data_IF_432637387640
#
_entry.id   IF_432637387640
#
_cell.length_a   1.000
_cell.length_b   1.000
_cell.length_c   1.000
_cell.angle_alpha   90.00
_cell.angle_beta   90.00
_cell.angle_gamma   90.00
#
_symmetry.space_group_name_H-M   'P 1'
#
loop_
_entity.id
_entity.type
_entity.pdbx_description
1 polymer ?
#
# COMPACT_ATOMS: atom_id res chain seq x y z
N UNK A 1 -39.29 67.84 -24.20
CA UNK A 1 -40.06 68.88 -25.19
C UNK A 1 -39.93 68.50 -26.67
N UNK A 2 -40.84 68.33 -26.85
CA UNK A 2 -41.01 67.85 -28.95
C UNK A 2 -39.96 68.25 -29.31
N UNK A 3 -39.72 68.07 -31.02
CA UNK A 3 -39.64 68.37 -31.77
C UNK A 3 -38.59 69.17 -33.29
N UNK A 4 -38.01 68.02 -33.84
CA UNK A 4 -37.63 68.53 -35.69
C UNK A 4 -36.46 68.27 -35.88
N UNK A 5 -36.22 67.32 -36.79
CA UNK A 5 -35.36 67.43 -37.78
C UNK A 5 -35.61 68.04 -38.40
N UNK A 6 -35.34 68.15 -40.04
CA UNK A 6 -33.90 67.46 -40.97
C UNK A 6 -33.25 68.49 -41.77
N UNK A 7 -31.82 67.59 -42.09
CA UNK A 7 -31.52 67.77 -43.74
C UNK A 7 -30.56 67.01 -43.89
N UNK A 8 -31.12 66.31 -45.48
CA UNK A 8 -29.93 66.34 -46.58
C UNK A 8 -29.15 66.52 -47.24
N UNK A 9 -28.39 66.54 -47.76
CA UNK A 9 -27.11 66.66 -48.50
C UNK A 9 -26.46 65.47 -48.74
N UNK A 10 -26.78 65.15 -49.83
CA UNK A 10 -26.22 63.58 -51.06
C UNK A 10 -25.22 64.82 -51.90
N UNK A 11 -23.64 64.34 -51.79
CA UNK A 11 -22.93 63.97 -53.29
C UNK A 11 -21.74 63.51 -53.80
N UNK A 12 -21.23 62.33 -53.81
CA UNK A 12 -20.07 62.31 -54.63
C UNK A 12 -19.08 61.42 -53.08
N UNK A 13 -18.88 60.19 -53.63
CA UNK A 13 -18.32 59.42 -54.68
C UNK A 13 -17.21 59.13 -54.14
N UNK A 14 -16.25 58.46 -53.82
CA UNK A 14 -15.06 57.89 -54.18
C UNK A 14 -14.78 56.76 -53.54
N UNK A 15 -14.68 55.49 -54.12
CA UNK A 15 -14.31 54.24 -53.86
C UNK A 15 -13.20 54.10 -53.48
N UNK A 16 -12.84 53.65 -52.54
CA UNK A 16 -11.01 53.26 -52.21
C UNK A 16 -11.18 51.53 -52.08
N UNK A 17 -10.40 50.83 -52.72
CA UNK A 17 -10.27 49.36 -52.66
C UNK A 17 -9.86 49.16 -51.10
N UNK A 18 -9.83 48.67 -50.31
CA UNK A 18 -9.60 48.29 -49.01
C UNK A 18 -9.69 46.83 -49.69
N UNK A 19 -7.77 46.60 -49.97
CA UNK A 19 -7.36 45.22 -49.66
C UNK A 19 -7.30 44.94 -48.69
N UNK A 20 -8.62 43.71 -48.12
CA UNK A 20 -8.10 42.99 -46.75
C UNK A 20 -7.43 41.76 -46.76
N UNK A 21 -6.31 42.30 -45.69
CA UNK A 21 -5.74 40.52 -46.36
C UNK A 21 -6.02 39.92 -45.00
N UNK A 22 -7.31 39.11 -45.78
CA UNK A 22 -7.14 37.26 -44.93
C UNK A 22 -6.03 37.00 -45.02
N UNK A 23 -5.50 36.86 -43.18
CA UNK A 23 -4.44 35.95 -42.51
C UNK A 23 -5.20 35.10 -42.56
N UNK A 24 -5.08 33.96 -43.34
CA UNK A 24 -5.69 32.26 -43.11
C UNK A 24 -5.44 32.38 -41.53
N UNK A 25 -5.59 31.93 -40.76
CA UNK A 25 -5.69 31.45 -39.25
C UNK A 25 -5.50 29.73 -39.78
N UNK A 26 -4.37 29.48 -40.35
CA UNK A 26 -4.19 27.54 -40.29
C UNK A 26 -4.18 27.32 -39.02
N UNK A 27 -5.59 26.65 -38.25
CA UNK A 27 -5.59 25.19 -37.28
C UNK A 27 -4.99 24.59 -38.09
N UNK A 28 -3.12 24.24 -37.68
CA UNK A 28 -3.03 23.05 -37.94
C UNK A 28 -3.75 21.62 -36.54
N UNK A 29 -3.97 20.94 -37.22
CA UNK A 29 -4.66 19.41 -37.05
C UNK A 29 -3.57 18.69 -36.56
N UNK A 30 -2.85 18.46 -35.37
CA UNK A 30 -1.59 17.89 -35.20
C UNK A 30 -2.45 16.42 -35.85
N UNK A 31 -1.57 15.57 -36.63
CA UNK A 31 -2.42 14.26 -37.12
C UNK A 31 -1.74 13.79 -35.85
N UNK A 32 -2.72 12.74 -35.05
CA UNK A 32 -2.17 11.88 -34.29
C UNK A 32 -0.67 11.01 -34.86
N UNK A 33 -0.08 10.27 -34.03
CA UNK A 33 1.39 9.75 -34.18
C UNK A 33 0.67 8.21 -34.34
N UNK A 34 0.86 7.47 -35.20
CA UNK A 34 1.04 6.28 -35.53
C UNK A 34 1.23 5.32 -34.14
N UNK A 35 1.85 5.77 -33.25
CA UNK A 35 2.12 5.73 -31.62
C UNK A 35 1.28 5.83 -30.96
N UNK A 36 0.36 6.85 -30.85
CA UNK A 36 -0.85 7.54 -30.35
C UNK A 36 -2.29 6.71 -30.61
N UNK A 37 -2.34 6.47 -31.97
CA UNK A 37 -3.69 5.91 -32.36
C UNK A 37 -3.57 4.59 -31.84
N UNK A 38 -2.56 3.55 -31.52
CA UNK A 38 -2.29 2.40 -31.16
C UNK A 38 -2.94 1.83 -29.85
N UNK A 39 -2.09 2.95 -28.75
CA UNK A 39 -2.25 2.98 -27.44
C UNK A 39 -3.67 2.48 -26.81
N UNK A 40 -4.95 2.81 -27.27
CA UNK A 40 -5.79 2.70 -27.07
C UNK A 40 -6.89 1.11 -26.83
N UNK A 41 -5.61 0.36 -28.44
CA UNK A 41 -6.42 -0.71 -28.08
C UNK A 41 -5.46 -1.87 -27.52
N UNK A 42 -4.53 -1.19 -27.12
CA UNK A 42 -3.68 -2.13 -25.83
C UNK A 42 -4.80 -2.13 -24.65
N UNK A 43 -5.16 -1.27 -23.99
CA UNK A 43 -5.73 -1.16 -23.24
C UNK A 43 -7.04 -1.82 -22.93
N UNK A 44 -7.65 -1.96 -23.89
CA UNK A 44 -9.11 -2.73 -24.33
C UNK A 44 -8.79 -4.53 -23.57
N UNK A 45 -7.45 -4.76 -23.66
CA UNK A 45 -7.23 -6.51 -22.89
C UNK A 45 -8.09 -6.73 -21.87
N UNK A 46 -8.85 -7.92 -21.41
CA UNK A 46 -9.00 -8.51 -20.33
C UNK A 46 -9.02 -9.54 -19.89
N UNK A 47 -9.18 -10.01 -19.31
CA UNK A 47 -8.77 -11.64 -18.56
C UNK A 47 -9.78 -12.20 -19.19
N UNK A 48 -10.62 -12.34 -20.07
CA UNK A 48 -11.51 -13.26 -21.12
C UNK A 48 -10.55 -12.98 -21.95
N UNK A 49 -10.02 -12.64 -22.67
CA UNK A 49 -8.67 -11.99 -24.21
C UNK A 49 -9.66 -11.32 -24.72
N UNK A 50 -10.62 -10.44 -24.45
CA UNK A 50 -11.38 -9.55 -25.43
C UNK A 50 -10.21 -8.80 -25.78
N UNK A 51 -10.24 -7.68 -26.60
CA UNK A 51 -9.66 -7.01 -27.04
C UNK A 51 -7.66 -7.66 -27.80
N UNK A 52 -7.52 -8.89 -27.36
CA UNK A 52 -6.44 -9.32 -28.00
C UNK A 52 -5.79 -9.32 -29.20
N UNK A 53 -6.83 -9.68 -30.31
CA UNK A 53 -6.24 -9.60 -31.30
C UNK A 53 -6.29 -7.95 -32.34
N UNK A 54 -6.39 -7.06 -31.35
CA UNK A 54 -6.60 -5.37 -31.53
C UNK A 54 -5.58 -5.02 -31.16
N UNK A 55 -4.88 -5.68 -29.74
CA UNK A 55 -4.05 -5.37 -29.17
C UNK A 55 -2.35 -5.71 -29.64
N UNK A 56 -2.69 -6.86 -30.15
CA UNK A 56 -1.73 -7.81 -31.24
C UNK A 56 -1.34 -7.07 -32.51
N UNK A 57 -2.31 -6.24 -33.16
CA UNK A 57 -1.70 -5.48 -34.52
C UNK A 57 -0.88 -4.01 -33.93
N UNK A 58 -2.11 -3.39 -32.96
CA UNK A 58 -1.37 -2.08 -31.89
C UNK A 58 0.11 -2.49 -31.66
N UNK A 59 0.38 -3.77 -31.03
CA UNK A 59 2.08 -4.00 -30.18
C UNK A 59 2.84 -4.30 -31.49
N UNK A 60 2.63 -4.40 -32.85
CA UNK A 60 3.47 -4.37 -33.39
C UNK A 60 4.03 -3.06 -34.28
N UNK A 61 2.81 -2.34 -34.18
CA UNK A 61 3.19 -0.38 -34.09
C UNK A 61 4.32 0.05 -33.27
N UNK A 62 3.84 -0.47 -32.11
CA UNK A 62 4.52 0.07 -31.12
C UNK A 62 5.72 -0.19 -30.59
N UNK A 63 6.27 -1.61 -30.94
CA UNK A 63 7.11 -1.98 -31.12
C UNK A 63 8.33 -1.69 -32.43
N UNK A 64 7.68 -1.39 -33.20
CA UNK A 64 8.16 -0.52 -34.05
C UNK A 64 9.11 0.80 -34.21
N UNK A 65 8.12 1.11 -33.45
CA UNK A 65 8.86 2.81 -33.09
C UNK A 65 9.70 3.32 -33.09
N UNK A 66 10.62 4.16 -33.07
CA UNK A 66 11.50 5.08 -32.63
C UNK A 66 11.54 4.99 -31.04
N UNK A 67 13.14 4.89 -30.51
CA UNK A 67 13.03 5.07 -28.76
C UNK A 67 12.69 6.24 -28.33
N UNK A 68 12.47 7.34 -29.67
CA UNK A 68 11.56 8.69 -28.72
C UNK A 68 10.52 8.38 -28.52
N UNK A 69 9.72 7.59 -28.83
CA UNK A 69 8.33 7.02 -28.30
C UNK A 69 8.37 6.77 -26.86
N UNK A 70 9.71 5.95 -26.35
CA UNK A 70 9.07 5.61 -25.14
C UNK A 70 8.72 6.02 -24.03
N UNK A 71 8.89 7.29 -23.48
CA UNK A 71 7.94 8.40 -22.64
C UNK A 71 6.35 8.35 -22.78
N UNK A 72 6.03 7.92 -24.43
CA UNK A 72 4.86 8.46 -24.39
C UNK A 72 4.23 6.53 -24.32
N UNK A 73 4.68 5.51 -24.56
CA UNK A 73 4.56 4.74 -24.26
C UNK A 73 4.57 3.81 -22.81
N UNK A 74 5.13 4.62 -22.02
CA UNK A 74 5.46 4.55 -20.72
C UNK A 74 4.16 4.99 -20.29
N UNK A 75 3.83 6.43 -20.55
CA UNK A 75 2.75 6.94 -20.05
C UNK A 75 1.40 6.32 -20.25
N UNK A 76 1.14 5.39 -21.31
CA UNK A 76 0.42 4.73 -21.39
C UNK A 76 -0.04 3.68 -20.12
N UNK A 77 0.66 3.56 -19.32
CA UNK A 77 0.94 2.39 -18.45
C UNK A 77 0.10 3.19 -16.87
N UNK A 78 -0.32 4.36 -17.46
CA UNK A 78 -1.01 5.51 -16.51
C UNK A 78 -2.88 4.31 -16.31
N UNK A 79 -3.04 4.25 -15.73
CA UNK A 79 -4.40 3.36 -15.02
C UNK A 79 -4.20 2.33 -16.21
N UNK A 80 -3.59 1.54 -16.34
CA UNK A 80 -3.38 0.51 -17.08
C UNK A 80 -3.79 -0.78 -16.15
N UNK A 81 -4.80 -1.92 -16.82
CA UNK A 81 -4.82 -3.19 -15.87
C UNK A 81 -3.54 -3.94 -16.07
N UNK A 82 -3.12 -5.21 -15.01
CA UNK A 82 -1.87 -5.67 -15.20
C UNK A 82 -1.47 -6.74 -17.17
N UNK A 83 -2.42 -7.11 -17.76
CA UNK A 83 -2.63 -7.73 -19.18
C UNK A 83 -1.96 -6.59 -20.03
N UNK A 84 -2.47 -5.44 -19.60
CA UNK A 84 -2.39 -4.10 -20.55
C UNK A 84 -0.68 -3.64 -20.40
N UNK A 85 -0.39 -3.55 -19.11
CA UNK A 85 0.66 -3.04 -18.93
C UNK A 85 1.89 -4.33 -19.30
N UNK A 86 1.62 -5.42 -19.41
CA UNK A 86 2.57 -6.17 -19.64
C UNK A 86 2.50 -6.16 -21.70
N UNK A 87 1.49 -5.78 -21.73
CA UNK A 87 1.61 -5.81 -23.57
C UNK A 87 2.61 -4.41 -24.08
N UNK A 88 2.48 -3.28 -23.34
CA UNK A 88 2.88 -2.11 -22.96
C UNK A 88 4.26 -2.49 -22.61
N UNK A 89 5.08 -3.20 -21.66
CA UNK A 89 6.60 -3.78 -21.10
C UNK A 89 6.88 -4.44 -22.87
N UNK A 90 5.81 -5.36 -23.48
CA UNK A 90 6.91 -5.93 -24.48
C UNK A 90 7.08 -5.20 -25.56
N UNK A 91 6.38 -3.66 -25.86
CA UNK A 91 6.19 -3.26 -26.77
C UNK A 91 7.62 -2.36 -26.95
N UNK A 92 7.78 -1.93 -25.43
CA UNK A 92 9.55 -1.56 -24.63
C UNK A 92 10.55 -2.00 -25.21
N UNK A 93 10.14 -3.19 -25.09
CA UNK A 93 11.52 -4.42 -24.96
C UNK A 93 12.04 -4.70 -26.54
N UNK A 94 10.60 -4.64 -27.60
CA UNK A 94 11.20 -4.63 -28.93
C UNK A 94 11.59 -3.22 -29.38
N UNK A 95 11.29 -2.59 -28.65
CA UNK A 95 11.71 -0.76 -29.01
C UNK A 95 13.31 -0.75 -28.58
N UNK A 96 13.67 -1.07 -27.13
CA UNK A 96 15.19 -1.20 -26.63
C UNK A 96 15.70 -1.76 -27.09
N UNK A 97 15.67 -3.40 -27.76
CA UNK A 97 16.39 -4.29 -28.71
C UNK A 97 16.44 -4.23 -29.97
N UNK A 98 16.48 -3.12 -30.36
CA UNK A 98 16.49 -2.45 -31.65
C UNK A 98 17.08 -1.23 -32.11
N UNK A 99 16.61 -0.27 -30.58
CA UNK A 99 17.26 0.87 -29.96
C UNK A 99 19.03 0.91 -30.45
N UNK A 100 19.45 -0.43 -30.21
CA UNK A 100 21.38 -0.41 -29.70
C UNK A 100 21.80 0.31 -28.83
N UNK A 101 20.83 0.13 -27.71
CA UNK A 101 21.64 1.55 -26.37
C UNK A 101 21.59 2.84 -26.42
N UNK A 102 20.97 2.97 -27.88
CA UNK A 102 20.62 5.11 -28.17
C UNK A 102 19.43 4.62 -27.60
N UNK A 103 19.42 5.31 -26.15
CA UNK A 103 17.77 5.93 -25.50
C UNK A 103 17.88 7.19 -25.47
N UNK A 104 16.42 7.46 -25.42
CA UNK A 104 16.07 9.42 -24.99
C UNK A 104 16.23 9.53 -23.50
N UNK A 105 17.43 9.16 -23.38
CA UNK A 105 17.86 9.11 -21.76
C UNK A 105 17.55 10.71 -20.99
N UNK A 106 17.75 11.80 -21.82
CA UNK A 106 16.82 12.80 -20.52
C UNK A 106 15.64 13.14 -20.91
N UNK A 107 14.70 12.83 -21.81
CA UNK A 107 13.73 12.09 -22.02
C UNK A 107 12.65 11.04 -21.06
N UNK A 108 13.35 10.57 -20.80
CA UNK A 108 13.43 9.18 -19.63
C UNK A 108 13.54 9.72 -18.42
N UNK A 109 14.34 10.64 -18.31
CA UNK A 109 14.37 11.16 -16.74
C UNK A 109 13.94 12.39 -17.01
N UNK A 110 13.36 13.14 -17.17
CA UNK A 110 11.94 14.00 -17.34
C UNK A 110 10.71 13.36 -16.94
N UNK A 111 10.16 11.65 -17.71
CA UNK A 111 9.58 10.86 -17.36
C UNK A 111 9.49 10.64 -16.24
N UNK A 112 10.63 10.15 -15.36
CA UNK A 112 10.85 9.87 -13.84
C UNK A 112 10.64 10.79 -12.81
N UNK A 113 10.87 12.20 -13.37
CA UNK A 113 10.17 13.38 -12.14
C UNK A 113 8.78 13.64 -12.16
N UNK A 114 8.35 13.15 -12.90
CA UNK A 114 6.70 13.29 -12.91
C UNK A 114 6.58 11.80 -12.08
N UNK A 115 6.55 12.06 -10.48
CA UNK A 115 6.02 11.25 -9.63
C UNK A 115 4.86 11.39 -9.66
N UNK A 116 3.36 11.27 -10.22
CA UNK A 116 2.20 10.97 -11.07
C UNK A 116 2.08 9.37 -11.68
N UNK A 117 2.93 9.56 -12.56
CA UNK A 117 2.90 8.32 -13.11
C UNK A 117 3.35 7.19 -12.66
N UNK A 118 2.55 6.14 -13.41
CA UNK A 118 2.09 4.55 -12.86
C UNK A 118 3.67 4.13 -12.25
N UNK A 119 3.59 3.54 -11.17
CA UNK A 119 5.20 3.20 -10.23
C UNK A 119 5.99 2.25 -11.58
N UNK A 120 4.57 1.21 -12.33
CA UNK A 120 5.37 0.28 -13.05
C UNK A 120 6.51 0.89 -13.85
N UNK A 121 5.48 2.00 -14.49
CA UNK A 121 6.18 2.59 -16.26
C UNK A 121 7.30 3.48 -15.03
N UNK A 122 7.08 4.16 -14.26
CA UNK A 122 8.88 5.12 -13.25
C UNK A 122 9.62 3.73 -13.13
N UNK A 123 9.13 2.52 -12.29
CA UNK A 123 10.31 1.27 -12.98
C UNK A 123 10.80 0.89 -14.01
N UNK A 124 10.07 1.32 -15.07
CA UNK A 124 11.00 0.36 -16.22
C UNK A 124 11.70 1.89 -17.06
N UNK A 125 11.01 2.88 -16.54
CA UNK A 125 12.15 4.23 -16.98
C UNK A 125 13.22 4.29 -16.54
N UNK A 126 13.40 3.99 -15.43
CA UNK A 126 14.31 4.16 -14.53
C UNK A 126 15.64 2.71 -14.95
N UNK A 127 15.49 1.61 -14.99
CA UNK A 127 15.75 0.56 -15.44
C UNK A 127 16.46 1.09 -16.97
N UNK A 128 15.61 1.41 -17.53
CA UNK A 128 16.34 1.97 -19.18
C UNK A 128 17.11 2.69 -18.89
N UNK A 129 17.19 3.65 -18.36
CA UNK A 129 18.51 4.87 -18.01
C UNK A 129 19.51 4.02 -17.47
N UNK A 130 19.13 3.18 -16.33
CA UNK A 130 20.08 2.46 -15.56
C UNK A 130 21.32 1.82 -16.35
N UNK A 131 20.57 0.99 -17.43
CA UNK A 131 20.80 0.31 -19.06
C UNK A 131 21.70 1.12 -19.67
N UNK A 132 21.45 2.28 -19.87
CA UNK A 132 21.79 3.20 -20.88
C UNK A 132 23.18 4.25 -20.54
N UNK A 133 22.90 4.78 -18.99
CA UNK A 133 23.87 5.81 -18.65
C UNK A 133 23.73 5.31 -16.87
N UNK A 134 24.58 4.40 -16.38
CA UNK A 134 24.25 3.89 -15.07
C UNK A 134 24.75 5.15 -13.92
N UNK A 135 25.68 6.11 -14.87
CA UNK A 135 25.96 7.19 -13.44
C UNK A 135 25.41 8.25 -13.34
N UNK A 136 24.39 8.68 -14.21
CA UNK A 136 22.96 9.44 -14.47
C UNK A 136 22.02 8.58 -13.55
N UNK A 137 22.04 7.31 -13.75
CA UNK A 137 20.60 6.41 -12.78
C UNK A 137 21.25 6.51 -11.48
N UNK A 138 22.48 6.29 -10.92
CA UNK A 138 22.88 6.42 -10.03
C UNK A 138 22.87 7.83 -9.17
N UNK A 139 23.14 8.91 -9.64
CA UNK A 139 22.66 10.26 -9.16
C UNK A 139 21.28 10.89 -9.30
N UNK A 140 20.38 9.67 -9.64
CA UNK A 140 18.98 10.07 -9.69
C UNK A 140 18.36 9.95 -8.25
N UNK A 141 19.16 8.64 -8.07
CA UNK A 141 18.79 7.77 -6.37
C UNK A 141 18.83 8.72 -5.05
N UNK A 142 19.69 10.03 -5.57
CA UNK A 142 19.86 10.61 -4.24
C UNK A 142 18.90 11.68 -3.71
N UNK A 143 17.95 11.98 -5.16
CA UNK A 143 16.11 12.72 -4.60
C UNK A 143 15.30 11.82 -4.19
N UNK A 144 15.45 10.43 -4.16
CA UNK A 144 14.19 9.38 -4.51
C UNK A 144 13.86 8.53 -2.85
N UNK A 145 14.72 9.53 -2.24
CA UNK A 145 14.29 8.72 -0.79
C UNK A 145 13.14 8.56 -0.10
N UNK A 146 12.08 9.13 -0.63
CA UNK A 146 11.07 9.51 -0.29
C UNK A 146 9.84 9.39 -1.28
N UNK A 147 10.48 9.10 -2.57
CA UNK A 147 9.76 8.76 -3.81
C UNK A 147 8.51 7.85 -3.47
N UNK A 148 7.69 7.74 -4.41
CA UNK A 148 6.00 7.36 -3.81
C UNK A 148 5.78 5.86 -5.07
N UNK A 149 7.32 5.88 -5.46
CA UNK A 149 7.06 4.08 -6.45
C UNK A 149 7.82 3.82 -5.16
N UNK A 150 7.40 2.65 -3.93
CA UNK A 150 8.20 1.98 -3.12
C UNK A 150 9.52 0.84 -3.71
N UNK A 151 9.53 0.61 -5.29
CA UNK A 151 10.65 0.19 -5.66
C UNK A 151 12.00 1.12 -5.94
N UNK A 152 11.52 2.53 -6.56
CA UNK A 152 12.51 3.55 -6.75
C UNK A 152 12.88 3.93 -5.04
N UNK A 153 12.18 4.22 -4.26
CA UNK A 153 12.90 4.53 -2.74
C UNK A 153 13.19 3.47 -2.31
N UNK A 154 12.89 2.22 -2.52
CA UNK A 154 13.74 0.98 -2.24
C UNK A 154 15.22 0.92 -2.48
N UNK A 155 15.35 1.09 -4.10
CA UNK A 155 17.30 1.12 -4.31
C UNK A 155 17.78 2.64 -3.70
N UNK A 156 17.18 3.53 -3.83
CA UNK A 156 17.46 4.91 -2.66
C UNK A 156 17.80 4.52 -1.32
N UNK A 157 17.23 4.33 -0.71
CA UNK A 157 17.27 3.61 0.76
C UNK A 157 18.45 2.93 0.46
N UNK A 158 18.88 1.78 -0.15
CA UNK A 158 19.80 0.66 -0.51
C UNK A 158 21.36 1.75 -0.72
N UNK A 159 20.98 2.67 -1.42
CA UNK A 159 22.03 3.62 -1.25
C UNK A 159 22.55 4.72 -0.51
N UNK A 160 21.92 4.79 0.07
CA UNK A 160 21.90 5.66 1.94
C UNK A 160 22.74 4.24 2.95
N UNK A 161 21.52 3.39 3.11
CA UNK A 161 22.56 1.89 3.47
C UNK A 161 24.02 1.94 3.38
N UNK A 162 24.42 1.64 2.44
CA UNK A 162 25.66 1.53 1.66
C UNK A 162 26.59 2.88 1.92
N UNK A 163 25.70 3.84 1.85
CA UNK A 163 26.94 4.73 2.63
C UNK A 163 26.90 5.09 3.89
N UNK A 164 25.88 4.38 4.81
CA UNK A 164 26.05 4.66 5.97
C UNK A 164 27.09 3.39 6.80
N UNK A 165 27.18 1.94 5.67
CA UNK A 165 28.26 1.02 5.85
C UNK A 165 29.28 1.74 5.98
N UNK A 166 29.43 2.08 4.67
CA UNK A 166 31.17 3.32 4.54
C UNK A 166 31.62 3.60 5.69
N UNK A 167 30.61 4.82 6.22
CA UNK A 167 31.12 5.71 7.68
C UNK A 167 31.09 4.93 8.99
N UNK A 168 30.21 3.87 8.90
CA UNK A 168 30.84 2.97 9.71
C UNK A 168 32.24 2.12 9.80
N UNK A 169 32.69 1.77 8.89
CA UNK A 169 33.68 1.30 8.84
C UNK A 169 35.02 1.99 8.68
N UNK A 170 35.06 3.44 8.61
CA UNK A 170 35.67 4.99 8.96
C UNK A 170 35.72 4.95 10.36
N UNK A 171 34.84 4.35 11.08
CA UNK A 171 35.13 4.62 12.46
C UNK A 171 34.08 5.78 12.74
N UNK A 172 33.35 6.36 11.35
CA UNK A 172 32.60 7.64 12.17
C UNK A 172 30.79 7.36 12.27
N UNK A 173 30.55 6.28 13.63
CA UNK A 173 29.49 6.02 14.42
C UNK A 173 28.42 6.88 14.39
N UNK A 174 28.56 8.48 14.35
CA UNK A 174 27.48 9.08 14.64
C UNK A 174 26.88 9.35 13.03
N UNK A 175 27.56 9.87 12.33
CA UNK A 175 27.37 10.23 11.30
C UNK A 175 26.84 9.00 10.46
N UNK A 176 27.00 7.55 10.75
CA UNK A 176 26.33 6.19 10.06
C UNK A 176 25.29 6.25 10.73
N UNK A 177 25.20 6.61 11.71
CA UNK A 177 23.99 6.36 12.87
C UNK A 177 22.82 6.82 11.96
N UNK A 178 23.18 8.58 11.76
CA UNK A 178 22.29 9.26 11.47
C UNK A 178 21.54 9.01 10.18
N UNK A 179 22.58 8.46 9.17
CA UNK A 179 22.63 7.83 7.87
C UNK A 179 21.50 6.39 7.93
N UNK A 180 21.59 5.50 9.18
CA UNK A 180 20.81 4.25 8.97
C UNK A 180 19.23 4.74 9.72
N UNK A 181 19.44 5.79 10.65
CA UNK A 181 17.90 6.39 10.54
C UNK A 181 17.24 6.72 9.81
N UNK A 182 18.07 8.31 8.89
CA UNK A 182 17.23 8.63 7.58
C UNK A 182 16.76 7.37 6.88
N UNK A 183 17.40 6.34 6.13
CA UNK A 183 17.14 5.11 5.99
C UNK A 183 15.75 4.17 6.61
N UNK A 184 15.80 4.09 7.79
CA UNK A 184 14.84 3.43 8.51
C UNK A 184 13.22 4.63 8.14
N UNK A 185 13.52 5.76 8.26
CA UNK A 185 12.32 6.42 8.50
C UNK A 185 11.44 6.96 6.98
N UNK A 186 12.89 6.17 5.86
CA UNK A 186 12.27 6.06 4.56
C UNK A 186 11.74 4.43 3.83
N UNK A 187 12.50 3.79 4.68
CA UNK A 187 12.06 2.15 4.30
C UNK A 187 10.92 1.97 4.72
N UNK A 188 10.30 0.91 3.68
CA UNK A 188 8.62 0.45 3.24
C UNK A 188 8.54 -1.34 3.28
N UNK A 189 10.24 -1.66 2.92
CA UNK A 189 9.59 -2.87 3.09
C UNK A 189 10.63 -3.86 4.26
N UNK A 190 9.74 -5.01 4.60
CA UNK A 190 10.01 -5.96 6.09
C UNK A 190 11.16 -6.06 5.59
N UNK A 191 12.09 -6.93 5.17
CA UNK A 191 14.00 -7.07 4.76
C UNK A 191 14.54 -5.83 5.13
N UNK A 192 14.34 -4.77 4.33
CA UNK A 192 15.03 -3.47 4.80
C UNK A 192 14.94 -2.43 6.10
N UNK A 193 13.66 -2.69 6.85
CA UNK A 193 13.52 -2.25 7.75
C UNK A 193 14.30 -2.84 9.06
N UNK A 194 14.19 -4.04 8.87
CA UNK A 194 14.80 -5.26 10.00
C UNK A 194 16.32 -5.22 9.43
N UNK A 195 16.96 -5.38 8.41
CA UNK A 195 18.52 -4.97 8.25
C UNK A 195 18.78 -3.71 9.05
N UNK A 196 18.10 -2.36 8.77
CA UNK A 196 18.37 -0.87 9.26
C UNK A 196 18.28 -0.77 10.84
N UNK A 197 16.93 -1.99 11.38
CA UNK A 197 16.70 -1.86 12.71
C UNK A 197 17.81 -2.73 13.60
N UNK A 198 18.57 -3.75 13.01
CA UNK A 198 19.91 -4.25 13.56
C UNK A 198 21.10 -2.95 13.39
N UNK A 199 21.10 -2.55 12.56
CA UNK A 199 22.73 -1.53 12.62
C UNK A 199 22.49 -0.36 13.34
N UNK A 200 20.96 -0.30 13.45
CA UNK A 200 21.20 1.41 14.50
C UNK A 200 21.46 0.93 16.34
N UNK A 201 20.25 -0.37 16.34
CA UNK A 201 20.86 -1.35 17.44
C UNK A 201 22.13 -0.99 17.88
N UNK A 202 22.84 -1.48 16.99
CA UNK A 202 24.00 -2.40 16.78
C UNK A 202 25.60 -0.80 17.12
N UNK A 203 24.73 0.11 16.84
CA UNK A 203 25.33 1.72 17.45
C UNK A 203 24.58 2.15 18.35
N UNK A 204 23.97 1.42 19.48
CA UNK A 204 23.48 1.94 20.53
C UNK A 204 21.98 3.01 20.24
N UNK A 205 21.95 3.12 18.99
CA UNK A 205 20.14 3.94 18.94
C UNK A 205 19.11 2.95 18.75
N UNK A 206 18.12 4.02 19.29
CA UNK A 206 16.62 3.32 19.46
C UNK A 206 15.99 2.96 18.48
N UNK A 207 15.13 1.79 18.42
CA UNK A 207 13.47 1.97 17.39
C UNK A 207 12.86 1.16 17.69
N UNK A 208 12.04 1.63 17.23
CA UNK A 208 10.21 1.02 17.98
C UNK A 208 9.58 0.49 16.46
N UNK A 209 10.25 -0.85 16.07
CA UNK A 209 9.28 -0.98 15.13
C UNK A 209 7.70 -1.26 14.52
N UNK A 210 7.30 -1.85 16.18
CA UNK A 210 5.70 -1.63 16.22
C UNK A 210 4.97 -0.11 15.51
N UNK A 211 5.92 1.06 16.45
CA UNK A 211 5.39 1.94 15.70
C UNK A 211 5.69 2.88 14.14
N UNK A 212 6.75 1.90 13.67
CA UNK A 212 7.34 2.66 12.18
C UNK A 212 6.11 1.39 11.17
N UNK A 213 6.20 0.64 12.07
CA UNK A 213 4.87 -0.30 11.18
C UNK A 213 3.83 0.10 11.50
N UNK A 214 3.22 0.96 12.25
CA UNK A 214 1.86 1.07 12.65
C UNK A 214 0.80 0.36 13.07
N UNK A 215 1.54 -0.87 13.76
CA UNK A 215 1.19 -2.03 14.59
C UNK A 215 0.26 -1.39 15.83
N UNK A 216 -1.22 -1.95 15.37
CA UNK A 216 -2.17 -1.78 16.98
C UNK A 216 -1.69 -2.74 17.99
N UNK A 217 -1.55 -2.03 19.09
CA UNK A 217 -0.72 -2.90 20.08
C UNK A 217 -1.79 -3.37 21.08
N UNK A 218 -2.56 -2.47 21.46
CA UNK A 218 -3.54 -2.23 22.10
C UNK A 218 -4.88 -2.48 22.25
N UNK A 219 -6.21 -3.05 22.48
CA UNK A 219 -6.66 -4.26 22.87
C UNK A 219 -7.50 -4.18 23.48
N UNK A 220 -9.00 -4.49 23.06
CA UNK A 220 -9.91 -4.97 24.05
C UNK A 220 -10.70 -6.35 23.67
N UNK A 221 -10.35 -7.48 24.24
CA UNK A 221 -10.55 -8.71 23.93
C UNK A 221 -11.94 -9.28 24.38
N UNK A 222 -13.07 -9.78 23.57
CA UNK A 222 -13.80 -10.96 24.74
C UNK A 222 -14.37 -12.23 24.16
N UNK A 223 -14.75 -12.60 24.42
CA UNK A 223 -14.41 -14.22 24.28
C UNK A 223 -14.17 -15.50 25.47
N UNK A 224 -13.77 -16.77 25.25
CA UNK A 224 -14.06 -17.40 24.38
C UNK A 224 -15.75 -17.43 23.78
N UNK A 225 -15.77 -17.43 22.29
CA UNK A 225 -17.14 -17.77 22.35
C UNK A 225 -17.03 -19.40 21.32
N UNK A 226 -18.40 -19.67 20.85
CA UNK A 226 -17.80 -21.06 20.07
C UNK A 226 -17.71 -20.74 18.65
N UNK A 227 -17.10 -21.95 18.58
CA UNK A 227 -16.73 -22.07 17.17
C UNK A 227 -16.84 -23.29 16.68
N UNK A 228 -17.50 -24.09 17.33
CA UNK A 228 -17.87 -25.75 17.29
C UNK A 228 -18.05 -26.21 15.68
N UNK A 229 -17.44 -26.80 15.10
CA UNK A 229 -17.53 -26.98 13.26
C UNK A 229 -17.10 -25.75 12.37
N UNK A 230 -16.46 -24.87 12.81
CA UNK A 230 -16.13 -23.22 12.86
C UNK A 230 -17.14 -22.72 11.94
N UNK A 231 -18.37 -22.61 12.67
CA UNK A 231 -19.92 -22.65 12.43
C UNK A 231 -19.49 -20.79 12.75
N UNK A 232 -19.11 -20.78 14.21
CA UNK A 232 -19.02 -19.09 14.74
C UNK A 232 -18.40 -18.00 13.84
N UNK A 233 -17.64 -18.35 12.64
CA UNK A 233 -17.42 -17.83 11.58
C UNK A 233 -18.01 -16.67 10.99
N UNK A 234 -18.90 -17.36 10.30
CA UNK A 234 -20.75 -16.93 9.83
C UNK A 234 -21.57 -16.66 10.93
N UNK A 235 -21.30 -17.42 12.05
CA UNK A 235 -22.77 -16.37 12.50
C UNK A 235 -22.39 -15.24 13.11
N UNK A 236 -23.68 -14.62 13.47
CA UNK A 236 -23.54 -12.63 13.81
C UNK A 236 -23.61 -12.94 15.27
N UNK A 237 -22.64 -12.51 15.81
CA UNK A 237 -22.62 -12.21 17.25
C UNK A 237 -23.15 -10.90 17.73
N UNK A 238 -23.28 -10.81 18.82
CA UNK A 238 -23.47 -9.20 19.56
C UNK A 238 -22.44 -8.65 19.09
N UNK A 239 -21.29 -8.83 19.45
CA UNK A 239 -19.97 -7.56 19.47
C UNK A 239 -19.80 -7.06 17.94
N UNK A 240 -20.66 -7.91 16.97
CA UNK A 240 -20.61 -7.61 15.20
C UNK A 240 -21.59 -6.08 15.51
N UNK A 241 -22.59 -6.29 16.41
CA UNK A 241 -23.69 -4.85 15.78
C UNK A 241 -23.38 -3.98 17.05
N UNK A 242 -23.20 -4.01 17.78
CA UNK A 242 -22.73 -2.80 18.83
C UNK A 242 -21.29 -2.82 19.19
N UNK A 243 -20.48 -1.57 19.63
CA UNK A 243 -19.46 -1.65 19.63
C UNK A 243 -19.76 -0.58 21.72
N UNK A 244 -20.11 -1.76 22.71
CA UNK A 244 -19.98 -1.42 23.84
C UNK A 244 -19.09 -2.03 24.93
N UNK A 245 -18.33 -1.39 25.12
CA UNK A 245 -17.26 -2.19 25.80
C UNK A 245 -17.42 -2.42 27.50
N UNK A 246 -18.79 -2.18 27.78
CA UNK A 246 -19.42 -2.28 29.34
C UNK A 246 -20.23 -3.79 29.05
N UNK A 247 -20.49 -4.29 28.04
CA UNK A 247 -21.71 -5.17 27.61
C UNK A 247 -20.69 -6.70 28.14
N UNK A 248 -21.71 -7.66 28.40
CA UNK A 248 -21.38 -9.15 28.93
C UNK A 248 -22.11 -9.71 27.53
N UNK A 249 -21.96 -10.98 27.01
CA UNK A 249 -21.97 -12.09 26.59
C UNK A 249 -22.23 -13.22 26.85
N UNK A 250 -23.42 -14.10 26.23
CA UNK A 250 -23.15 -15.65 26.34
C UNK A 250 -21.80 -15.91 25.32
N UNK A 251 -20.66 -16.39 26.28
CA UNK A 251 -19.82 -16.98 25.49
C UNK A 251 -19.66 -18.64 25.36
N UNK A 252 -18.59 -19.41 25.16
CA UNK A 252 -18.74 -20.97 25.07
C UNK A 252 -19.20 -21.49 26.17
N UNK A 253 -18.77 -21.09 27.47
CA UNK A 253 -18.53 -22.09 28.47
C UNK A 253 -19.68 -21.08 29.72
N UNK A 254 -19.80 -19.91 29.46
CA UNK A 254 -20.32 -18.53 30.12
C UNK A 254 -20.56 -17.76 29.81
N UNK A 255 -21.02 -16.93 30.42
CA UNK A 255 -20.62 -15.21 30.74
C UNK A 255 -19.20 -14.96 30.10
N UNK A 256 -19.07 -13.87 28.71
CA UNK A 256 -17.77 -13.47 28.63
C UNK A 256 -17.67 -11.62 28.76
N UNK A 257 -16.92 -11.14 29.23
CA UNK A 257 -16.87 -9.49 28.96
C UNK A 257 -15.62 -8.98 28.41
N UNK A 258 -15.32 -7.53 27.80
CA UNK A 258 -14.50 -7.16 27.39
C UNK A 258 -13.21 -7.28 28.46
N UNK A 259 -11.59 -7.88 27.68
CA UNK A 259 -10.48 -7.62 28.98
C UNK A 259 -9.33 -6.83 28.02
N UNK A 260 -8.72 -6.00 28.48
CA UNK A 260 -7.55 -5.11 28.19
C UNK A 260 -6.67 -6.05 27.70
N UNK A 261 -6.09 -6.15 26.57
CA UNK A 261 -5.11 -6.71 26.58
C UNK A 261 -3.96 -5.86 25.48
N UNK A 262 -2.57 -5.33 26.27
CA UNK A 262 -1.81 -5.06 25.11
C UNK A 262 -0.51 -6.20 25.04
N UNK A 263 -0.41 -5.46 23.90
CA UNK A 263 1.48 -6.62 23.26
C UNK A 263 2.65 -5.70 23.28
N UNK A 264 3.91 -6.29 23.75
CA UNK A 264 4.99 -5.81 24.03
C UNK A 264 6.15 -6.29 22.58
N UNK A 265 5.16 -7.21 21.86
CA UNK A 265 6.12 -7.94 20.83
C UNK A 265 6.67 -6.92 19.47
N UNK A 266 7.37 -6.70 19.02
CA UNK A 266 7.81 -5.54 18.04
C UNK A 266 6.86 -5.72 16.79
N UNK A 267 6.59 -6.96 16.41
CA UNK A 267 6.04 -6.61 15.17
C UNK A 267 4.07 -6.42 15.56
N UNK A 268 3.67 -6.55 16.79
CA UNK A 268 2.36 -6.15 17.24
C UNK A 268 1.64 -7.19 17.14
N UNK A 269 2.51 -8.63 17.49
CA UNK A 269 1.36 -9.48 17.19
C UNK A 269 0.89 -9.53 19.07
N UNK A 270 -0.64 -9.56 18.88
CA UNK A 270 -1.39 -10.38 19.84
C UNK A 270 -1.58 -11.84 20.32
N UNK A 271 -1.46 -11.78 21.38
CA UNK A 271 -1.72 -13.81 21.53
C UNK A 271 -3.15 -13.84 22.36
N UNK A 272 -3.58 -14.81 22.20
CA UNK A 272 -5.18 -14.04 22.65
C UNK A 272 -5.25 -15.60 23.65
N UNK A 273 -4.24 -16.55 23.15
CA UNK A 273 -4.08 -17.59 24.20
C UNK A 273 -3.50 -17.14 25.65
N UNK A 274 -2.62 -16.17 25.96
CA UNK A 274 -2.89 -15.27 27.16
C UNK A 274 -3.34 -14.82 27.90
N UNK A 275 -4.96 -14.61 27.46
CA UNK A 275 -6.12 -13.76 27.95
C UNK A 275 -7.05 -15.40 28.39
N UNK A 276 -6.66 -16.13 27.39
CA UNK A 276 -7.73 -17.64 27.42
C UNK A 276 -6.71 -19.20 27.07
N UNK A 277 -6.10 -18.92 28.34
CA UNK A 277 -5.08 -20.06 28.67
C UNK A 277 -5.65 -21.29 28.18
N UNK A 278 -5.45 -22.50 27.45
CA UNK A 278 -6.03 -23.67 27.54
C UNK A 278 -6.15 -24.13 28.63
N UNK A 279 -6.99 -25.56 29.23
CA UNK A 279 -7.26 -26.30 30.47
C UNK A 279 -5.87 -26.56 30.68
N UNK A 280 -5.08 -26.96 31.88
CA UNK A 280 -4.25 -27.82 32.26
C UNK A 280 -4.28 -28.93 31.66
N UNK A 281 -3.15 -30.09 31.19
CA UNK A 281 -3.23 -30.98 30.87
C UNK A 281 -4.03 -32.28 31.82
N UNK A 282 -4.83 -33.59 31.53
CA UNK A 282 -4.36 -34.35 32.49
C UNK A 282 -3.76 -34.61 33.51
N UNK A 283 -3.21 -34.47 34.69
CA UNK A 283 -2.51 -35.08 35.31
C UNK A 283 -1.85 -36.37 35.24
N UNK A 284 -2.41 -37.38 34.44
CA UNK A 284 -1.69 -38.64 33.61
C UNK A 284 -1.25 -38.86 32.29
N UNK A 285 -1.23 -37.11 31.90
CA UNK A 285 -0.85 -36.96 30.36
C UNK A 285 0.47 -36.91 30.26
N UNK A 286 1.06 -38.05 29.60
CA UNK A 286 2.32 -37.94 29.31
C UNK A 286 2.74 -36.67 28.30
N UNK A 287 3.67 -35.48 28.68
CA UNK A 287 4.32 -35.10 27.46
C UNK A 287 4.15 -35.47 26.25
N UNK A 288 3.64 -34.68 25.38
CA UNK A 288 4.09 -35.08 24.25
C UNK A 288 5.29 -34.93 23.78
N UNK A 289 5.84 -36.12 23.14
CA UNK A 289 7.53 -35.74 23.00
C UNK A 289 7.79 -34.64 21.72
N UNK A 290 8.35 -33.31 21.74
CA UNK A 290 7.83 -31.98 21.49
C UNK A 290 7.59 -30.99 22.25
N UNK A 291 6.72 -31.11 23.62
CA UNK A 291 6.11 -30.32 24.16
C UNK A 291 5.08 -29.35 23.72
N UNK A 292 3.80 -29.88 22.78
CA UNK A 292 3.16 -29.96 22.89
C UNK A 292 1.84 -28.94 23.83
N UNK A 293 2.32 -27.24 23.61
CA UNK A 293 1.28 -26.35 24.85
C UNK A 293 0.22 -26.33 23.58
N UNK A 294 -0.81 -27.24 24.26
CA UNK A 294 -2.04 -27.62 23.62
C UNK A 294 -2.66 -25.95 23.31
N UNK A 295 -3.38 -25.27 22.48
CA UNK A 295 -4.17 -24.18 22.48
C UNK A 295 -5.50 -24.59 22.81
N UNK A 296 -6.71 -23.46 22.93
CA UNK A 296 -7.63 -23.83 23.21
C UNK A 296 -8.52 -23.85 21.52
N UNK A 297 -9.58 -24.83 21.19
CA UNK A 297 -9.86 -25.11 20.06
C UNK A 297 -11.50 -25.13 19.85
N UNK A 298 -11.72 -24.69 18.66
CA UNK A 298 -13.25 -24.55 18.33
C UNK A 298 -14.37 -23.32 19.32
N UNK A 299 -13.16 -22.70 19.35
CA UNK A 299 -13.42 -21.11 19.41
C UNK A 299 -13.43 -19.55 18.64
N UNK A 300 -13.78 -18.75 19.20
CA UNK A 300 -13.71 -17.72 18.72
C UNK A 300 -13.43 -16.68 19.76
N UNK A 301 -13.05 -15.51 19.52
CA UNK A 301 -12.92 -14.15 20.42
C UNK A 301 -13.02 -13.20 19.41
N UNK A 302 -13.63 -11.74 19.70
CA UNK A 302 -13.23 -10.20 19.20
C UNK A 302 -12.27 -9.66 19.69
N UNK A 303 -11.24 -8.78 19.23
CA UNK A 303 -10.30 -7.98 19.33
C UNK A 303 -11.17 -6.25 19.02
N UNK A 304 -11.20 -5.61 19.99
CA UNK A 304 -11.66 -4.25 19.64
C UNK A 304 -10.44 -2.95 20.18
N UNK A 305 -10.56 -2.17 19.33
CA UNK A 305 -10.06 -1.13 19.61
C UNK A 305 -10.36 -0.16 18.82
N UNK A 306 -9.81 1.42 19.63
CA UNK A 306 -10.43 2.58 18.54
C UNK A 306 -9.46 3.79 18.47
N UNK A 307 -9.25 3.39 16.87
CA UNK A 307 -7.66 4.68 16.75
C UNK A 307 -8.36 6.24 16.09
N UNK A 308 -7.17 6.93 16.86
CA UNK A 308 -7.53 8.24 16.88
C UNK A 308 -6.97 9.01 15.48
N UNK A 309 -7.61 8.80 14.22
CA UNK A 309 -6.59 8.98 12.87
C UNK A 309 -6.71 10.65 13.15
N UNK A 310 -5.32 11.18 12.95
CA UNK A 310 -5.49 12.91 12.83
C UNK A 310 -5.76 13.72 11.33
N UNK A 311 -5.93 12.93 10.52
CA UNK A 311 -6.48 12.99 9.15
C UNK A 311 -7.75 12.42 8.77
N UNK A 312 -9.06 12.79 7.98
CA UNK A 312 -9.57 11.79 7.56
C UNK A 312 -9.18 11.46 5.93
N UNK A 313 -9.38 10.25 5.64
CA UNK A 313 -9.29 9.55 3.80
C UNK A 313 -8.74 8.20 3.74
N UNK A 314 -8.41 8.06 2.82
CA UNK A 314 -7.80 6.53 2.26
C UNK A 314 -7.16 5.73 3.27
N UNK A 315 -6.81 4.57 3.76
CA UNK A 315 -5.89 4.15 4.57
C UNK A 315 -6.05 2.32 4.10
N UNK A 316 -4.86 1.72 4.08
CA UNK A 316 -5.02 0.70 4.63
C UNK A 316 -5.03 0.04 6.21
N UNK A 317 -5.76 -1.19 6.09
CA UNK A 317 -5.84 -2.77 7.32
C UNK A 317 -5.05 -3.34 7.04
N UNK A 318 -4.12 -3.74 7.44
CA UNK A 318 -3.05 -4.97 6.84
C UNK A 318 -2.70 -5.75 7.97
N UNK A 319 -3.07 -6.97 7.92
CA UNK A 319 -3.31 -8.40 8.65
C UNK A 319 -2.30 -9.12 8.87
N UNK A 320 -1.74 -9.85 9.75
CA UNK A 320 -1.30 -11.37 9.58
C UNK A 320 -1.80 -11.99 10.44
N UNK A 321 -2.16 -13.25 10.23
CA UNK A 321 -2.73 -14.15 10.93
C UNK A 321 -3.06 -15.68 10.35
N UNK A 322 -2.33 -16.86 11.20
CA UNK A 322 -2.55 -18.31 10.46
C UNK A 322 -4.24 -18.19 11.07
N UNK A 323 -4.90 -17.71 11.71
CA UNK A 323 -6.30 -18.36 12.00
C UNK A 323 -7.51 -17.28 11.15
N UNK A 324 -8.44 -18.34 11.22
CA UNK A 324 -9.29 -17.56 10.32
C UNK A 324 -10.17 -16.25 11.30
N UNK A 325 -10.57 -15.42 10.26
CA UNK A 325 -10.88 -13.85 10.91
C UNK A 325 -11.82 -13.02 9.83
N UNK A 326 -12.30 -12.20 10.37
CA UNK A 326 -13.38 -10.91 9.50
C UNK A 326 -12.60 -9.88 10.16
N UNK A 327 -12.99 -8.47 9.74
CA UNK A 327 -12.66 -7.19 10.04
C UNK A 327 -13.96 -6.19 9.81
N UNK A 328 -14.18 -5.09 10.97
CA UNK A 328 -15.05 -4.20 10.82
C UNK A 328 -14.71 -3.09 10.98
N UNK A 329 -14.96 -1.98 10.45
CA UNK A 329 -14.19 -0.21 10.70
C UNK A 329 -15.95 0.40 10.98
N UNK A 330 -15.60 1.11 12.01
CA UNK A 330 -16.60 2.33 12.16
C UNK A 330 -17.92 0.74 12.32
N UNK A 331 -18.07 0.06 12.72
CA UNK A 331 -19.54 -0.83 12.59
C UNK A 331 -19.81 -1.35 11.21
N UNK A 332 -18.92 -0.57 10.26
CA UNK A 332 -19.24 -1.28 8.64
C UNK A 332 -18.35 -2.63 8.83
N UNK A 333 -18.89 -3.97 8.05
CA UNK A 333 -18.35 -5.39 7.61
C UNK A 333 -17.04 -4.86 6.31
N UNK A 334 -15.29 -5.10 6.62
CA UNK A 334 -14.58 -4.46 5.18
C UNK A 334 -14.52 -6.06 4.34
N UNK A 335 -14.11 -6.93 5.42
CA UNK A 335 -13.93 -8.56 4.52
C UNK A 335 -13.25 -9.60 5.84
N UNK A 336 -13.27 -10.98 5.17
CA UNK A 336 -12.93 -11.80 5.98
C UNK A 336 -12.81 -13.03 5.28
N UNK A 337 -11.58 -14.18 6.00
CA UNK A 337 -11.34 -14.74 4.96
C UNK A 337 -11.57 -16.12 6.32
N UNK A 338 -12.26 -17.18 5.83
CA UNK A 338 -12.22 -18.62 6.65
C UNK A 338 -11.01 -19.35 6.15
N UNK A 339 -9.77 -19.08 6.69
CA UNK A 339 -8.81 -19.80 6.19
C UNK A 339 -8.13 -20.10 7.43
N UNK A 340 -7.71 -21.61 7.33
CA UNK A 340 -6.74 -21.65 9.38
C UNK A 340 -5.46 -22.05 8.84
N UNK A 341 -4.70 -22.25 9.97
CA UNK A 341 -3.37 -22.39 9.73
C UNK A 341 -2.64 -22.15 8.22
N UNK A 342 -3.11 -21.09 8.04
CA UNK A 342 -1.84 -20.12 6.34
C UNK A 342 -0.58 -20.04 7.59
N UNK A 343 0.82 -19.93 6.88
CA UNK A 343 1.28 -18.69 7.72
C UNK A 343 1.14 -17.75 7.98
N UNK A 344 1.76 -16.88 9.23
CA UNK A 344 1.63 -15.60 9.33
C UNK A 344 2.67 -14.96 9.34
N UNK A 345 2.40 -14.29 8.01
CA UNK A 345 2.83 -12.70 7.32
C UNK A 345 3.27 -11.57 7.68
N UNK A 346 3.93 -10.61 7.65
CA UNK A 346 3.41 -9.40 8.09
C UNK A 346 2.88 -9.00 6.90
N UNK A 347 2.04 -7.82 6.54
CA UNK A 347 0.76 -8.03 5.33
C UNK A 347 0.18 -8.93 4.88
N UNK A 348 0.14 -9.67 5.14
CA UNK A 348 -0.38 -10.93 4.34
C UNK A 348 -1.76 -10.86 3.99
N UNK A 349 -2.51 -9.73 4.43
CA UNK A 349 -4.22 -9.72 3.94
C UNK A 349 -4.31 -8.00 3.79
N UNK A 350 -4.54 -7.21 2.92
CA UNK A 350 -4.37 -5.58 2.84
C UNK A 350 -5.58 -5.64 2.42
N UNK A 351 -6.24 -4.25 3.11
CA UNK A 351 -7.58 -4.17 2.26
C UNK A 351 -7.93 -2.73 2.73
N UNK A 352 -8.41 -2.02 1.90
CA UNK A 352 -8.08 -0.58 1.33
C UNK A 352 -9.78 0.06 2.26
N UNK A 353 -9.49 1.35 3.29
CA UNK A 353 -10.84 1.36 4.32
C UNK A 353 -10.18 2.91 4.30
N UNK A 354 -11.68 3.66 4.60
CA UNK A 354 -11.76 5.18 4.35
C UNK A 354 -11.46 5.52 6.10
N UNK A 355 -11.03 6.15 6.52
CA UNK A 355 -10.90 6.62 8.45
C UNK A 355 -11.42 7.75 7.73
N UNK A 356 -12.17 8.19 9.12
CA UNK A 356 -12.12 9.27 9.53
C UNK A 356 -11.64 10.09 10.18
N UNK A 357 -11.69 11.67 10.70
CA UNK A 357 -10.56 11.78 10.97
C UNK A 357 -11.51 12.10 13.05
N UNK A 358 -10.59 11.79 13.56
CA UNK A 358 -10.78 11.31 14.93
C UNK A 358 -10.67 9.70 15.40
N UNK A 359 -11.93 9.87 16.10
CA UNK A 359 -11.87 8.14 16.49
C UNK A 359 -12.64 7.08 15.53
N UNK A 360 -11.55 6.05 15.39
CA UNK A 360 -12.24 5.06 14.51
C UNK A 360 -12.66 3.99 15.22
N UNK A 361 -13.11 3.00 15.09
CA UNK A 361 -13.71 1.72 15.79
C UNK A 361 -13.34 0.71 14.98
N UNK A 362 -12.10 -0.35 15.50
CA UNK A 362 -11.78 -1.56 14.68
C UNK A 362 -12.11 -2.72 15.20
N UNK A 363 -12.61 -3.20 14.98
CA UNK A 363 -13.18 -4.88 15.55
C UNK A 363 -12.82 -6.04 14.62
N UNK A 364 -12.34 -7.06 14.84
CA UNK A 364 -11.18 -8.55 14.41
C UNK A 364 -12.12 -9.25 15.11
N UNK A 365 -13.11 -10.31 14.62
CA UNK A 365 -12.91 -11.54 14.78
C UNK A 365 -12.11 -12.76 14.52
N UNK A 366 -11.87 -13.29 15.58
CA UNK A 366 -10.61 -14.30 15.31
C UNK A 366 -10.80 -15.40 15.40
N UNK A 367 -10.64 -16.96 15.10
CA UNK A 367 -11.71 -17.86 14.98
C UNK A 367 -9.95 -18.79 14.91
N UNK A 368 -10.33 -20.01 15.94
CA UNK A 368 -10.29 -21.03 16.22
C UNK A 368 -10.61 -22.53 16.11
N UNK A 369 -9.83 -23.49 14.92
CA UNK A 369 -10.59 -24.91 14.45
C UNK A 369 -10.23 -25.51 15.92
N UNK A 370 -10.82 -26.69 15.17
CA UNK A 370 -10.67 -28.27 16.07
C UNK A 370 -9.61 -28.60 16.20
N UNK A 371 -8.67 -28.51 15.06
CA UNK A 371 -7.22 -29.33 14.73
C UNK A 371 -6.36 -28.99 15.90
N UNK A 372 -6.22 -30.87 16.20
CA UNK A 372 -4.75 -30.59 17.25
C UNK A 372 -3.26 -31.70 16.48
N UNK A 373 -2.92 -30.56 16.41
CA UNK A 373 -1.43 -30.67 15.77
C UNK A 373 -0.49 -29.62 16.83
N UNK A 374 1.22 -30.00 16.67
CA UNK A 374 1.91 -28.85 16.97
C UNK A 374 1.85 -27.28 16.73
N UNK A 375 1.96 -27.25 15.66
CA UNK A 375 1.65 -26.04 14.35
C UNK A 375 0.41 -25.72 13.98
N UNK A 376 -0.87 -25.44 15.07
CA UNK A 376 -1.99 -25.40 15.48
C UNK A 376 -2.60 -24.58 16.90
N UNK A 377 -1.71 -24.92 17.44
CA UNK A 377 -1.91 -23.70 18.56
C UNK A 377 -2.07 -22.25 18.53
N UNK A 378 -1.39 -21.77 18.00
CA UNK A 378 -1.34 -20.09 17.48
C UNK A 378 -2.62 -19.85 17.19
N UNK A 379 -3.31 -18.81 18.54
CA UNK A 379 -4.46 -18.22 18.23
C UNK A 379 -4.32 -16.33 18.87
N UNK A 380 -3.74 -16.18 17.12
CA UNK A 380 -2.83 -14.42 17.53
C UNK A 380 -2.64 -13.88 16.67
N UNK A 381 -2.75 -12.74 16.45
CA UNK A 381 -3.21 -11.74 14.90
C UNK A 381 -1.91 -10.57 15.34
N UNK A 382 -1.73 -9.97 14.30
CA UNK A 382 -0.95 -8.77 13.95
C UNK A 382 -2.01 -7.42 13.15
N UNK A 383 -2.54 -6.58 13.48
CA UNK A 383 -3.01 -5.61 12.64
C UNK A 383 -2.41 -4.21 12.71
N UNK A 384 -1.86 -3.85 11.72
CA UNK A 384 -1.73 -1.96 11.07
C UNK A 384 -2.24 -1.47 10.20
N UNK A 385 -2.53 -0.20 10.50
CA UNK A 385 -3.03 1.18 9.66
C UNK A 385 -1.68 1.66 9.10
N UNK A 386 -1.82 1.76 7.73
CA UNK A 386 -1.14 2.64 6.96
C UNK A 386 -1.88 2.86 5.54
N UNK A 387 -0.90 4.47 4.97
CA UNK A 387 -1.20 4.64 3.71
C UNK A 387 -1.02 3.11 2.53
N UNK A 388 -0.96 3.70 1.53
CA UNK A 388 -1.15 2.53 -0.05
C UNK A 388 0.27 2.28 -0.22
N UNK A 389 1.26 3.21 0.18
CA UNK A 389 2.31 2.94 -0.02
C UNK A 389 3.23 1.96 1.29
N UNK A 390 2.39 1.96 2.17
CA UNK A 390 2.72 0.82 3.14
C UNK A 390 3.65 2.04 4.51
N UNK A 391 3.46 3.27 4.64
CA UNK A 391 4.01 4.13 5.73
C UNK A 391 2.72 3.81 6.29
N UNK A 392 3.10 3.96 8.33
CA UNK A 392 2.01 4.19 9.10
C UNK A 392 1.33 5.31 8.95
N UNK A 393 0.21 5.32 9.78
CA UNK A 393 -0.55 6.19 9.90
C UNK A 393 -0.53 5.92 10.87
N UNK A 394 0.32 7.14 12.04
CA UNK A 394 0.25 7.34 13.54
C UNK A 394 -0.94 7.85 14.02
N UNK A 395 -1.56 7.58 14.95
CA UNK A 395 -2.36 8.18 16.06
C UNK A 395 -1.86 9.71 16.13
N UNK A 396 -3.08 10.86 16.73
CA UNK A 396 -2.60 12.19 16.61
C UNK A 396 -1.82 11.98 17.93
N UNK A 397 -0.82 12.46 17.72
CA UNK A 397 0.09 13.04 19.18
C UNK A 397 -0.58 13.78 20.00
N UNK A 398 -1.33 13.33 21.17
CA UNK A 398 -2.22 14.03 22.11
C UNK A 398 -3.91 12.83 22.60
N UNK A 399 -2.98 11.63 22.73
CA UNK A 399 -4.02 11.19 24.12
C UNK A 399 -3.08 10.32 25.05
N UNK A 400 -2.66 10.60 25.88
CA UNK A 400 -2.13 10.26 26.95
C UNK A 400 -3.91 9.76 27.09
N UNK A 401 -4.41 8.83 27.11
CA UNK A 401 -5.78 8.52 28.05
C UNK A 401 -5.25 7.78 28.81
N UNK A 402 -5.89 9.00 30.02
CA UNK A 402 -5.95 8.78 31.55
C UNK A 402 -6.62 7.29 31.28
N UNK A 403 -6.44 6.17 32.40
CA UNK A 403 -6.08 6.11 33.84
C UNK A 403 -4.83 5.58 34.30
N UNK A 404 -3.46 5.95 34.46
CA UNK A 404 -2.48 5.22 35.44
C UNK A 404 -3.57 5.69 36.77
N UNK A 405 -4.23 4.62 36.96
CA UNK A 405 -5.22 4.45 38.49
C UNK A 405 -4.20 3.47 39.18
N UNK A 406 -4.31 3.94 40.01
CA UNK A 406 -3.45 3.70 41.34
C UNK A 406 -2.20 2.43 41.03
#
# INVERSE_FOLDING_TARGET
MTFQGPLLARVRGRAMLLVGSLAGLMVQSALASPVSDALPAIRQVDHEGQGNAAAARAWKVLAAADASALPEILAAMDGANPLAANWLRAAIDGIVSKASGRLPVDALVAFLAETRHDPRGRRLAFDLVQGADPARAEQLLDGMIEDPSVELRRDAVAKVIARAGVLQAEGKKDEALVAYQQAFAASRTVGQIQTLAAAIRELGGAVDLARHFGFLTRWQVAGPFDNTGKEGFAAVLPPEKFFDLKATYDGKEGKVSWQAIETTDEYGMVNLNITYPPPPPPADAKPAEGGSKEGIKEVLAYAATEFESPLAGPAEIRIGTGNAWKVWVNGQPVFGRDEYHRGTEIDQYRMPVVLKKGPNQILIKLCQDEQRKPWTTEWEFQLRLCDEVGTAILPADGVATQERSQ
#
